data_IF_407489520260
#
_entry.id   IF_407489520260
#
_cell.length_a   1.000
_cell.length_b   1.000
_cell.length_c   1.000
_cell.angle_alpha   90.00
_cell.angle_beta   90.00
_cell.angle_gamma   90.00
#
_symmetry.space_group_name_H-M   'P 1'
#
loop_
_entity.id
_entity.type
_entity.pdbx_description
1 polymer ?
#
# COMPACT_ATOMS: atom_id res chain seq x y z
N UNK A 1 -9.63 -4.17 -10.62
CA UNK A 1 -9.31 -4.47 -8.96
C UNK A 1 -8.32 -4.13 -7.99
N UNK A 2 -8.82 -3.91 -6.54
CA UNK A 2 -7.52 -3.83 -6.03
C UNK A 2 -7.13 -5.47 -4.67
N UNK A 3 -5.89 -5.95 -5.17
CA UNK A 3 -5.40 -7.22 -4.06
C UNK A 3 -4.45 -7.09 -2.92
N UNK A 4 -4.74 -7.38 -2.01
CA UNK A 4 -3.88 -7.38 -0.56
C UNK A 4 -3.00 -8.66 -0.69
N UNK A 5 -1.71 -8.08 -0.77
CA UNK A 5 -0.68 -9.39 -0.64
C UNK A 5 -0.59 -9.76 0.37
N UNK A 6 -0.22 -10.92 0.57
CA UNK A 6 0.48 -11.81 2.13
C UNK A 6 1.48 -12.49 1.09
N UNK A 7 2.68 -13.42 1.79
CA UNK A 7 3.46 -13.90 0.71
C UNK A 7 3.71 -14.87 -0.22
N UNK A 8 2.41 -15.80 0.26
CA UNK A 8 2.49 -16.56 -0.97
C UNK A 8 1.63 -16.36 -2.54
N UNK A 9 1.32 -14.52 -2.73
CA UNK A 9 -0.02 -14.33 -3.67
C UNK A 9 1.03 -13.79 -4.88
N UNK A 10 2.50 -13.39 -4.98
CA UNK A 10 2.96 -13.04 -5.81
C UNK A 10 3.09 -14.34 -6.96
N UNK A 11 3.16 -15.40 -6.96
CA UNK A 11 3.23 -16.16 -7.93
C UNK A 11 1.50 -16.25 -8.77
N UNK A 12 0.45 -15.36 -8.25
CA UNK A 12 -0.69 -15.42 -9.27
C UNK A 12 -0.81 -14.27 -10.05
N UNK A 13 -0.49 -13.13 -9.61
CA UNK A 13 0.01 -11.52 -9.98
C UNK A 13 -0.02 -11.75 -11.49
N UNK A 14 0.86 -12.38 -12.20
CA UNK A 14 0.83 -12.14 -13.61
C UNK A 14 -0.76 -12.62 -14.30
N UNK A 15 -1.55 -13.01 -13.78
CA UNK A 15 -2.94 -13.71 -14.14
C UNK A 15 -3.67 -12.99 -13.62
N UNK A 16 -3.63 -12.13 -12.82
CA UNK A 16 -4.41 -11.37 -12.21
C UNK A 16 -4.58 -9.94 -12.62
N UNK A 17 -3.45 -9.40 -13.20
CA UNK A 17 -2.95 -8.08 -14.15
C UNK A 17 -3.88 -6.86 -13.14
N UNK A 18 -3.73 -6.36 -11.53
CA UNK A 18 -4.51 -5.99 -11.00
C UNK A 18 -3.94 -4.26 -11.24
N UNK A 19 -4.49 -3.46 -11.36
CA UNK A 19 -4.00 -2.10 -11.32
C UNK A 19 -3.56 -1.43 -9.99
N UNK A 20 -3.90 -2.39 -9.34
CA UNK A 20 -3.46 -1.81 -7.84
C UNK A 20 -3.03 -2.71 -6.80
N UNK A 21 -2.07 -2.61 -6.20
CA UNK A 21 -1.55 -3.59 -5.01
C UNK A 21 -1.32 -3.14 -3.97
N UNK A 22 -2.00 -3.49 -2.67
CA UNK A 22 -2.05 -2.88 -1.63
C UNK A 22 -0.99 -3.58 -0.54
N UNK A 23 0.19 -3.50 -0.46
CA UNK A 23 1.15 -3.71 0.64
C UNK A 23 1.16 -3.38 1.95
N UNK A 24 1.03 -4.22 2.92
CA UNK A 24 0.86 -4.27 4.37
C UNK A 24 2.45 -4.42 4.64
N UNK A 25 2.29 -2.87 5.58
CA UNK A 25 3.54 -2.36 5.81
C UNK A 25 4.06 -2.77 7.57
N UNK A 26 3.15 -3.02 8.07
CA UNK A 26 3.65 -4.20 9.25
C UNK A 26 4.95 -5.48 8.86
N UNK A 27 4.34 -6.32 7.59
CA UNK A 27 5.73 -7.00 6.95
C UNK A 27 6.90 -6.24 7.15
N UNK A 28 7.07 -4.50 6.84
CA UNK A 28 8.19 -4.13 6.63
C UNK A 28 8.54 -3.35 7.97
N UNK A 29 7.56 -3.53 8.79
CA UNK A 29 7.68 -2.61 9.95
C UNK A 29 9.05 -2.37 10.40
N UNK A 30 9.59 -1.42 10.71
CA UNK A 30 11.13 -0.53 10.80
C UNK A 30 11.98 -0.45 9.64
N UNK A 31 11.68 -0.74 8.38
CA UNK A 31 12.61 -0.86 7.73
C UNK A 31 13.57 0.28 7.27
N UNK A 32 13.06 0.90 7.84
CA UNK A 32 14.29 2.55 8.04
C UNK A 32 15.41 2.13 9.08
N UNK A 33 14.98 0.58 9.68
CA UNK A 33 16.61 0.41 11.07
C UNK A 33 16.72 -0.59 10.05
N UNK A 34 16.54 -1.45 9.71
CA UNK A 34 16.85 -2.68 9.71
C UNK A 34 16.99 -3.30 7.66
N UNK A 35 17.91 -3.41 7.73
CA UNK A 35 18.10 -3.73 6.45
C UNK A 35 17.65 -4.65 5.35
N UNK A 36 17.46 -5.73 6.40
CA UNK A 36 17.30 -7.07 5.21
C UNK A 36 15.57 -6.15 5.05
N UNK A 37 15.01 -6.05 5.63
CA UNK A 37 13.35 -5.66 5.49
C UNK A 37 13.77 -4.75 4.67
N UNK A 38 14.64 -3.71 4.74
CA UNK A 38 14.13 -3.09 3.10
C UNK A 38 14.69 -3.62 2.35
N UNK A 39 15.49 -4.62 2.07
CA UNK A 39 15.97 -4.87 0.84
C UNK A 39 14.73 -6.39 0.46
N UNK A 40 13.97 -6.45 1.10
CA UNK A 40 12.74 -7.40 1.12
C UNK A 40 11.68 -6.62 0.53
N UNK A 41 11.44 -5.53 0.94
CA UNK A 41 10.20 -4.40 0.67
C UNK A 41 10.96 -3.98 -0.81
N UNK A 42 12.18 -3.45 -1.06
CA UNK A 42 12.80 -3.67 -2.66
C UNK A 42 12.07 -4.66 -3.40
N UNK A 43 12.20 -5.70 -3.50
CA UNK A 43 12.25 -6.58 -4.37
C UNK A 43 10.77 -7.00 -4.34
N UNK A 44 9.88 -6.84 -3.47
CA UNK A 44 8.64 -6.86 -3.49
C UNK A 44 7.93 -5.56 -4.47
N UNK A 45 8.58 -4.38 -4.10
CA UNK A 45 8.24 -3.30 -4.63
C UNK A 45 8.91 -3.69 -6.56
N UNK A 46 9.93 -3.80 -6.74
CA UNK A 46 10.04 -4.51 -7.80
C UNK A 46 9.41 -5.26 -8.92
N UNK A 47 8.65 -6.37 -8.33
CA UNK A 47 7.91 -7.36 -8.70
C UNK A 47 7.29 -6.89 -8.86
N UNK A 48 6.30 -6.24 -8.22
CA UNK A 48 5.09 -5.25 -8.59
C UNK A 48 4.79 -4.61 -9.87
N UNK A 49 6.16 -3.60 -9.80
CA UNK A 49 6.01 -2.75 -10.76
C UNK A 49 6.34 -3.78 -12.48
N UNK A 50 7.04 -4.56 -12.02
CA UNK A 50 7.49 -5.42 -13.85
C UNK A 50 5.85 -6.09 -13.76
N UNK A 51 5.14 -6.45 -12.69
CA UNK A 51 3.48 -6.86 -13.18
C UNK A 51 2.91 -5.74 -13.72
N UNK A 52 2.91 -4.08 -13.41
CA UNK A 52 2.65 -3.06 -14.45
C UNK A 52 1.51 -2.60 -13.44
N UNK A 53 1.48 -2.93 -11.96
CA UNK A 53 0.60 -2.28 -10.87
C UNK A 53 1.24 -1.04 -10.24
N UNK A 54 0.32 -0.33 -9.71
CA UNK A 54 0.56 0.72 -8.79
C UNK A 54 0.62 0.09 -7.28
N UNK A 55 1.54 0.45 -6.58
CA UNK A 55 1.66 -0.14 -5.12
C UNK A 55 0.73 1.41 -4.19
N UNK A 56 0.05 0.66 -3.62
CA UNK A 56 -0.51 1.42 -2.21
C UNK A 56 0.13 0.60 -0.86
N UNK A 57 1.00 1.62 -0.28
CA UNK A 57 1.30 1.22 1.10
C UNK A 57 0.30 1.59 2.06
N UNK A 58 -0.29 0.21 2.81
CA UNK A 58 -1.06 0.17 4.07
C UNK A 58 -0.42 0.27 5.62
N UNK A 59 -1.76 0.55 6.26
CA UNK A 59 -0.81 0.42 7.64
C UNK A 59 0.48 0.98 7.74
N UNK A 60 0.38 2.32 7.06
CA UNK A 60 1.42 2.91 7.38
C UNK A 60 1.26 4.01 8.81
N UNK A 61 2.54 3.83 9.48
CA UNK A 61 2.25 4.61 11.03
C UNK A 61 3.99 5.39 11.68
N UNK A 62 4.93 4.97 11.00
CA UNK A 62 5.86 5.80 10.66
C UNK A 62 6.64 6.32 9.35
N UNK A 63 6.81 7.52 10.04
CA UNK A 63 7.38 8.86 8.75
C UNK A 63 8.50 8.53 8.15
N UNK A 64 9.73 7.39 8.99
CA UNK A 64 10.79 7.23 8.12
C UNK A 64 10.26 6.04 7.11
N UNK A 65 9.71 5.07 7.36
CA UNK A 65 9.33 3.89 6.44
C UNK A 65 8.61 4.32 5.51
N UNK A 66 7.70 5.55 5.83
CA UNK A 66 6.96 6.06 4.49
C UNK A 66 7.70 7.22 3.53
N UNK A 67 8.72 7.93 4.31
CA UNK A 67 8.99 8.41 3.42
C UNK A 67 10.91 7.44 2.78
N UNK A 68 11.26 6.47 3.13
CA UNK A 68 11.63 5.53 2.13
C UNK A 68 10.44 4.94 1.19
N UNK A 69 9.45 4.10 1.38
CA UNK A 69 8.32 4.21 0.13
C UNK A 69 8.45 5.16 -0.71
N UNK A 70 8.37 6.26 -0.44
CA UNK A 70 7.83 7.39 -1.43
C UNK A 70 9.33 7.64 -2.76
N UNK A 71 10.50 7.60 -1.29
CA UNK A 71 11.82 7.11 -2.04
C UNK A 71 11.97 5.92 -3.05
N UNK A 72 11.33 4.80 -2.79
CA UNK A 72 11.56 4.08 -4.02
C UNK A 72 10.53 4.18 -4.95
N UNK A 73 9.65 5.87 -4.98
CA UNK A 73 8.50 5.58 -5.55
C UNK A 73 7.24 5.32 -5.71
N UNK A 74 6.71 4.64 -4.65
CA UNK A 74 5.29 4.59 -4.14
C UNK A 74 5.02 5.76 -3.77
N UNK A 75 3.96 6.36 -4.50
CA UNK A 75 2.91 8.09 -4.18
C UNK A 75 2.07 7.75 -3.38
N UNK A 76 1.61 6.57 -3.49
CA UNK A 76 -0.17 6.48 -2.56
C UNK A 76 0.23 5.47 -1.27
N UNK A 77 -0.31 6.01 -0.33
CA UNK A 77 0.01 5.54 1.24
C UNK A 77 -1.26 5.41 1.83
N UNK A 78 -1.25 4.49 3.09
CA UNK A 78 -2.52 4.68 4.30
C UNK A 78 -2.25 4.17 4.95
N UNK A 79 -3.04 4.64 6.36
CA UNK A 79 -2.16 4.40 7.59
C UNK A 79 -2.40 5.45 8.75
N UNK A 80 -2.45 4.75 9.94
CA UNK A 80 -2.95 6.01 11.06
C UNK A 80 -1.58 7.07 10.89
N UNK A 81 -0.43 6.87 10.46
CA UNK A 81 0.63 7.90 10.40
C UNK A 81 -0.06 9.38 9.70
N UNK A 82 -1.15 9.48 8.53
CA UNK A 82 -2.17 10.22 7.97
C UNK A 82 -3.15 10.12 8.76
N UNK A 83 -4.46 9.34 8.89
CA UNK A 83 -5.95 9.31 9.31
C UNK A 83 -6.21 8.35 10.14
N UNK A 84 -6.76 7.97 10.90
CA UNK A 84 -7.54 6.84 11.53
C UNK A 84 -9.49 7.23 10.29
N UNK A 85 -9.59 6.12 10.02
CA UNK A 85 -11.04 5.67 9.32
C UNK A 85 -11.71 6.64 10.35
N UNK A 86 -12.68 8.08 9.47
CA UNK A 86 -13.28 8.40 9.67
C UNK A 86 -15.05 7.36 10.10
N UNK A 87 -15.60 7.60 11.14
CA UNK A 87 -16.87 7.66 11.42
C UNK A 87 -17.95 8.08 10.59
N UNK A 88 -18.59 6.84 9.61
CA UNK A 88 -19.49 7.23 8.69
C UNK A 88 -19.98 8.79 8.29
N UNK A 89 -19.70 9.29 7.18
CA UNK A 89 -20.31 10.09 6.88
C UNK A 89 -21.59 10.50 7.00
N UNK A 90 -21.98 11.76 7.33
CA UNK A 90 -23.52 11.35 7.34
C UNK A 90 -24.34 11.79 6.21
N UNK A 91 -24.51 11.09 5.83
CA UNK A 91 -25.39 11.28 4.26
C UNK A 91 -26.35 12.22 4.37
N UNK A 92 -25.73 13.59 4.23
CA UNK A 92 -26.05 14.91 4.54
C UNK A 92 -26.95 14.76 2.79
N UNK A 93 -28.63 14.76 2.87
CA UNK A 93 -29.63 14.84 2.29
C UNK A 93 -29.48 14.96 0.82
N UNK A 94 -28.75 14.58 -0.26
CA UNK A 94 -28.65 14.34 -1.90
C UNK A 94 -30.27 14.98 -1.44
N UNK A 95 -30.93 15.91 -1.83
CA UNK A 95 -32.16 16.44 -2.35
C UNK A 95 -31.56 16.10 -3.79
N UNK A 96 -32.25 15.31 -4.22
CA UNK A 96 -32.86 14.67 -5.71
C UNK A 96 -33.90 16.04 -6.62
N UNK A 97 -33.17 17.22 -6.26
CA UNK A 97 -34.30 18.13 -7.11
C UNK A 97 -34.60 17.41 -8.60
N UNK A 98 -35.72 16.57 -8.51
CA UNK A 98 -36.63 16.01 -9.74
C UNK A 98 -37.33 17.74 -9.94
#
# INVERSE_FOLDING_TARGET
ASLALSGNAFPVLPELHPNYIKLNMMTYKDMSKDREKLEEFIKAVLMIKHVGSEVICSRLESRADSYLALRYGITLGQGFLFARPAETIPFAHIKSTS
#
